data_IF_506598400231
#
_entry.id   IF_506598400231
#
_cell.length_a   1.000
_cell.length_b   1.000
_cell.length_c   1.000
_cell.angle_alpha   90.00
_cell.angle_beta   90.00
_cell.angle_gamma   90.00
#
_symmetry.space_group_name_H-M   'P 1'
#
loop_
_entity.id
_entity.type
_entity.pdbx_description
1 polymer ?
#
# COMPACT_ATOMS: atom_id res chain seq x y z
N UNK A 1 11.70 2.96 -8.13
CA UNK A 1 11.87 1.43 -7.45
C UNK A 1 11.17 0.49 -7.53
N UNK A 2 11.42 -0.76 -7.80
CA UNK A 2 10.81 -1.60 -7.59
C UNK A 2 11.08 -2.83 -7.20
N UNK A 3 10.07 -3.65 -6.59
CA UNK A 3 10.18 -4.98 -5.93
C UNK A 3 9.49 -5.79 -6.62
N UNK A 4 9.30 -7.10 -7.40
CA UNK A 4 9.31 -8.35 -7.55
C UNK A 4 9.11 -10.34 -6.89
N UNK A 5 8.09 -10.52 -6.45
CA UNK A 5 8.20 -11.90 -6.38
C UNK A 5 7.69 -12.98 -7.15
N UNK A 6 8.21 -13.67 -7.53
CA UNK A 6 8.45 -14.86 -8.58
C UNK A 6 8.17 -16.47 -7.75
N UNK A 7 7.77 -16.71 -8.23
CA UNK A 7 7.77 -18.32 -7.96
C UNK A 7 8.61 -19.49 -7.65
N UNK A 8 9.16 -20.57 -7.77
CA UNK A 8 9.84 -21.52 -7.48
C UNK A 8 10.50 -21.76 -9.05
N UNK A 9 9.53 -21.50 -9.89
CA UNK A 9 9.88 -21.91 -11.10
C UNK A 9 10.07 -20.55 -11.81
N UNK A 10 10.54 -19.42 -11.29
CA UNK A 10 10.50 -17.88 -11.92
C UNK A 10 9.95 -17.55 -12.50
N UNK A 11 8.62 -17.97 -12.36
CA UNK A 11 6.94 -16.80 -13.13
C UNK A 11 6.92 -16.06 -11.78
N UNK A 12 6.06 -14.52 -12.42
CA UNK A 12 5.61 -13.68 -11.61
C UNK A 12 4.76 -13.68 -11.38
N UNK A 13 4.54 -13.39 -9.67
CA UNK A 13 3.39 -13.84 -9.07
C UNK A 13 3.07 -12.49 -8.53
N UNK A 14 3.49 -11.10 -8.69
CA UNK A 14 3.24 -9.79 -7.93
C UNK A 14 4.68 -9.03 -8.26
N UNK A 15 4.35 -7.87 -8.41
CA UNK A 15 4.99 -6.76 -8.12
C UNK A 15 4.53 -5.55 -7.48
N UNK A 16 5.32 -4.88 -7.35
CA UNK A 16 5.27 -3.20 -6.34
C UNK A 16 6.26 -2.19 -7.28
N UNK A 17 6.12 -1.13 -7.75
CA UNK A 17 6.20 -0.21 -8.87
C UNK A 17 6.00 1.02 -7.92
N UNK A 18 7.07 2.09 -7.76
CA UNK A 18 6.85 3.00 -7.59
C UNK A 18 6.62 3.97 -9.08
N UNK A 19 5.39 4.79 -9.11
CA UNK A 19 5.47 5.74 -9.93
C UNK A 19 6.09 7.27 -9.66
N UNK A 20 6.31 7.82 -10.61
CA UNK A 20 7.51 8.98 -10.30
C UNK A 20 6.36 9.64 -10.27
N UNK A 21 5.02 10.07 -9.51
CA UNK A 21 4.46 10.95 -9.59
C UNK A 21 4.36 12.13 -8.27
N UNK A 22 4.01 13.30 -8.61
CA UNK A 22 3.55 14.13 -7.24
C UNK A 22 1.93 14.42 -6.65
N UNK A 23 1.59 13.70 -5.93
CA UNK A 23 2.24 12.77 -4.89
C UNK A 23 2.80 11.49 -5.06
N UNK A 24 3.41 10.87 -4.42
CA UNK A 24 4.26 10.15 -4.61
C UNK A 24 3.07 9.05 -4.60
N UNK A 25 3.39 7.75 -5.41
CA UNK A 25 2.20 6.98 -5.78
C UNK A 25 2.86 5.55 -6.04
N UNK A 26 2.27 4.34 -5.44
CA UNK A 26 2.82 2.96 -5.85
C UNK A 26 1.90 2.05 -6.49
N UNK A 27 2.08 1.02 -7.53
CA UNK A 27 1.30 0.16 -8.01
C UNK A 27 1.20 -1.13 -7.56
N UNK A 28 0.45 -2.22 -7.18
CA UNK A 28 0.74 -3.52 -6.83
C UNK A 28 0.17 -4.08 -8.01
N UNK A 29 0.53 -5.09 -8.63
CA UNK A 29 0.10 -6.30 -9.74
C UNK A 29 0.18 -7.31 -8.69
N UNK A 30 -0.75 -8.48 -8.90
CA UNK A 30 -0.51 -9.36 -8.49
C UNK A 30 -2.05 -10.15 -9.04
N UNK A 31 -1.78 -11.00 -10.30
CA UNK A 31 -3.01 -11.67 -11.48
C UNK A 31 -3.86 -10.98 -11.25
N UNK A 32 -4.90 -11.24 -10.95
CA UNK A 32 -6.25 -9.90 -11.40
C UNK A 32 -5.97 -8.60 -10.53
N UNK A 33 -5.27 -8.81 -9.75
CA UNK A 33 -5.84 -7.57 -8.34
C UNK A 33 -4.19 -6.33 -8.88
N UNK A 34 -5.22 -5.65 -9.24
CA UNK A 34 -4.26 -3.96 -9.16
C UNK A 34 -4.43 -3.27 -8.22
N UNK A 35 -3.62 -2.88 -7.11
CA UNK A 35 -4.19 -1.43 -6.70
C UNK A 35 -3.22 -0.57 -6.67
N UNK A 36 -3.76 0.67 -6.01
CA UNK A 36 -2.71 1.95 -6.54
C UNK A 36 -2.80 2.68 -5.08
N UNK A 37 -1.67 2.65 -4.32
CA UNK A 37 -1.38 3.30 -3.25
C UNK A 37 -0.55 4.64 -3.58
N UNK A 38 -2.08 5.63 -3.08
CA UNK A 38 -1.34 7.19 -2.87
C UNK A 38 -1.93 7.90 -1.78
N UNK A 39 -0.91 9.20 -1.82
CA UNK A 39 -0.83 9.67 -0.80
C UNK A 39 0.71 10.12 0.17
N UNK A 40 0.68 10.77 1.56
CA UNK A 40 1.31 10.44 1.98
C UNK A 40 1.88 9.75 3.53
N UNK A 41 2.74 8.74 2.78
CA UNK A 41 3.34 7.81 3.28
C UNK A 41 3.75 8.26 4.60
N UNK A 42 4.58 8.84 4.55
CA UNK A 42 5.36 9.57 5.86
C UNK A 42 4.65 9.80 7.38
N UNK A 43 3.13 10.66 6.82
CA UNK A 43 1.58 11.41 7.91
C UNK A 43 1.18 9.51 7.90
N UNK A 44 1.03 8.98 7.13
CA UNK A 44 0.26 7.58 6.98
C UNK A 44 -1.25 7.89 6.71
N UNK A 45 -1.04 8.75 5.85
CA UNK A 45 -2.20 9.15 5.07
C UNK A 45 -2.52 8.65 3.60
N UNK A 46 -2.77 7.64 3.59
CA UNK A 46 -2.61 6.66 2.19
C UNK A 46 -3.99 6.23 1.70
N UNK A 47 -4.22 6.39 0.39
CA UNK A 47 -5.54 5.92 -0.16
C UNK A 47 -5.26 5.07 -1.16
N UNK A 48 -6.03 4.01 -1.10
CA UNK A 48 -5.47 2.94 -1.59
C UNK A 48 -6.95 2.19 -3.01
N UNK A 49 -6.12 2.53 -3.72
CA UNK A 49 -7.78 2.27 -5.54
C UNK A 49 -7.61 1.53 -6.39
N UNK A 50 -8.12 1.21 -6.99
CA UNK A 50 -8.39 0.06 -8.04
C UNK A 50 -8.39 1.15 -9.31
N UNK A 51 -8.17 0.60 -10.75
CA UNK A 51 -7.74 1.03 -11.53
C UNK A 51 -8.88 1.74 -12.24
N UNK A 52 -10.29 2.19 -12.02
CA UNK A 52 -11.50 2.67 -12.04
C UNK A 52 -11.37 3.92 -11.46
N UNK A 53 -10.54 3.80 -9.85
CA UNK A 53 -10.39 5.28 -8.96
C UNK A 53 -11.03 4.82 -8.00
N UNK A 54 -11.49 3.77 -7.96
CA UNK A 54 -12.91 3.25 -6.70
C UNK A 54 -11.74 3.66 -5.02
N UNK A 55 -12.56 3.57 -4.00
CA UNK A 55 -11.84 3.87 -3.35
C UNK A 55 -11.86 2.21 -2.14
N UNK A 56 -11.08 0.99 -2.12
CA UNK A 56 -10.59 0.03 -1.92
C UNK A 56 -10.51 -0.14 -0.19
N UNK A 57 -9.18 1.04 0.03
CA UNK A 57 -8.77 0.94 1.32
C UNK A 57 -8.46 2.30 1.92
N UNK A 58 -8.02 2.68 2.82
CA UNK A 58 -7.95 3.95 3.65
C UNK A 58 -6.93 4.19 4.60
N UNK A 59 -5.58 4.38 5.04
CA UNK A 59 -4.90 4.31 6.26
C UNK A 59 -4.60 5.81 6.80
N UNK A 60 -5.06 5.74 7.81
CA UNK A 60 -5.32 6.84 8.54
C UNK A 60 -4.72 7.19 10.00
N UNK A 61 -3.65 8.08 9.93
CA UNK A 61 -3.01 8.28 11.37
C UNK A 61 -3.42 8.51 12.46
N UNK A 62 -3.99 8.16 13.55
CA UNK A 62 -4.91 8.44 14.61
C UNK A 62 -3.94 9.42 15.44
N UNK A 63 -4.42 10.40 15.71
CA UNK A 63 -4.15 11.14 16.77
C UNK A 63 -4.10 10.35 18.22
N UNK A 64 -2.84 9.97 18.48
CA UNK A 64 -3.07 9.53 19.92
C UNK A 64 -3.03 10.57 20.99
N UNK A 65 -4.33 10.14 22.20
CA UNK A 65 -4.38 10.97 23.18
C UNK A 65 -3.11 10.79 23.79
N UNK A 66 -2.60 11.63 24.53
CA UNK A 66 -1.30 12.66 24.83
C UNK A 66 -0.53 11.39 25.77
N UNK A 67 -1.11 9.99 26.09
CA UNK A 67 -0.48 9.54 27.43
C UNK A 67 0.00 8.49 26.35
N UNK A 68 0.34 7.77 25.04
CA UNK A 68 0.76 7.06 24.68
C UNK A 68 1.69 7.43 22.91
N UNK A 69 2.75 6.87 23.31
CA UNK A 69 4.34 7.08 22.46
C UNK A 69 3.57 7.06 21.13
N UNK A 70 2.98 5.73 20.48
CA UNK A 70 3.28 4.92 19.55
C UNK A 70 2.17 6.20 19.06
N UNK A 71 2.40 6.26 17.56
CA UNK A 71 1.41 6.88 16.64
C UNK A 71 0.93 5.44 16.23
N UNK A 72 -0.52 5.73 16.49
CA UNK A 72 -1.10 4.19 15.87
C UNK A 72 -1.70 4.91 14.54
N UNK A 73 -2.27 3.71 13.83
CA UNK A 73 -2.62 3.35 12.17
C UNK A 73 -3.72 2.97 12.09
N UNK A 74 -5.01 3.52 11.30
CA UNK A 74 -6.30 2.80 10.84
C UNK A 74 -6.16 2.32 9.66
N UNK A 75 -6.21 1.38 9.15
CA UNK A 75 -6.79 1.06 7.83
C UNK A 75 -8.31 0.45 7.87
N UNK A 76 -8.96 1.42 7.34
CA UNK A 76 -10.41 1.35 6.49
C UNK A 76 -10.56 0.54 5.77
N UNK A 77 -11.14 -0.38 5.22
CA UNK A 77 -11.05 -0.87 3.92
C UNK A 77 -12.20 -2.12 3.72
N UNK A 78 -12.72 -1.45 2.69
CA UNK A 78 -13.54 -1.99 1.85
C UNK A 78 -14.13 -3.71 2.23
N UNK A 79 -15.60 -4.12 2.13
CA UNK A 79 -16.29 -5.64 2.24
C UNK A 79 -15.37 -6.45 0.88
N UNK A 80 -15.03 -5.58 0.17
CA UNK A 80 -14.02 -6.60 -1.07
C UNK A 80 -12.79 -6.79 -1.41
N UNK A 81 -12.04 -6.12 -0.73
CA UNK A 81 -10.72 -5.69 -0.49
C UNK A 81 -9.93 -7.09 0.46
N UNK A 82 -9.16 -7.62 -0.67
CA UNK A 82 -8.15 -8.58 0.39
C UNK A 82 -7.24 -7.58 1.43
N UNK A 83 -7.64 -7.63 2.16
CA UNK A 83 -6.67 -6.78 3.51
C UNK A 83 -5.08 -7.76 3.56
N UNK A 84 -4.97 -8.73 3.63
CA UNK A 84 -4.00 -9.25 3.56
C UNK A 84 -2.84 -8.26 2.57
N UNK A 85 -3.30 -8.50 1.20
CA UNK A 85 -2.51 -7.59 0.19
C UNK A 85 -2.82 -6.30 0.16
N UNK A 86 -3.40 -5.56 0.79
CA UNK A 86 -3.06 -4.24 1.35
C UNK A 86 -1.85 -4.35 2.02
N UNK A 87 -1.78 -5.02 3.27
CA UNK A 87 -0.90 -4.74 4.01
C UNK A 87 0.36 -5.71 3.86
N UNK A 88 0.56 -6.43 2.84
CA UNK A 88 1.76 -6.63 2.14
C UNK A 88 2.12 -5.57 0.87
N UNK A 89 1.39 -5.20 0.53
CA UNK A 89 1.69 -4.10 -0.29
C UNK A 89 2.62 -2.90 0.57
N UNK A 90 1.70 -2.46 1.81
CA UNK A 90 1.90 -1.17 2.44
C UNK A 90 3.57 -1.73 3.61
N UNK A 91 3.80 -2.98 3.39
CA UNK A 91 5.25 -3.14 3.95
C UNK A 91 6.33 -3.32 2.85
N UNK A 92 5.90 -3.74 1.60
CA UNK A 92 7.08 -3.70 0.32
C UNK A 92 7.22 -2.24 0.29
N UNK A 93 6.42 -1.11 0.00
CA UNK A 93 6.57 0.57 -0.14
C UNK A 93 7.29 0.98 0.94
N UNK A 94 7.49 0.46 2.29
CA UNK A 94 7.74 0.95 3.29
C UNK A 94 9.33 0.70 3.38
N UNK A 95 9.75 -0.77 2.76
CA UNK A 95 10.99 -1.56 2.27
C UNK A 95 11.76 -0.85 1.23
N UNK A 96 10.98 -0.31 0.19
CA UNK A 96 11.51 0.55 -1.18
C UNK A 96 11.90 1.71 -0.72
N UNK A 97 11.17 2.53 -0.28
CA UNK A 97 11.81 3.80 0.42
C UNK A 97 12.51 4.11 1.64
N UNK A 98 12.65 2.94 2.39
CA UNK A 98 14.03 3.31 3.23
C UNK A 98 15.24 2.61 2.27
N UNK A 99 15.29 1.55 1.52
CA UNK A 99 16.91 1.17 0.63
C UNK A 99 16.76 2.65 0.36
#
# INVERSE_FOLDING_TARGET
>A
RSAYLYNAQHELLAQVASLNDDPPSFVLESGRTRMIFQGDFDDGSVKIVDEQGDVLAVVQAQASPSSSPASSSQLHASSSVDVGAVLCGLFVIGQLRSG
#
